data_IF_283759157763
#
_entry.id   IF_283759157763
#
_cell.length_a   1.000
_cell.length_b   1.000
_cell.length_c   1.000
_cell.angle_alpha   90.00
_cell.angle_beta   90.00
_cell.angle_gamma   90.00
#
_symmetry.space_group_name_H-M   'P 1'
#
loop_
_entity.id
_entity.type
_entity.pdbx_description
1 polymer ?
#
# COMPACT_ATOMS: atom_id res chain seq x y z
N UNK A 1 -18.83 -2.80 13.35
CA UNK A 1 -18.36 -2.71 14.49
C UNK A 1 -17.26 -3.78 14.77
N UNK A 2 -16.45 -3.50 15.40
CA UNK A 2 -15.33 -4.41 15.75
C UNK A 2 -14.84 -4.46 17.22
N UNK A 3 -14.83 -5.73 17.95
CA UNK A 3 -14.82 -5.96 19.55
C UNK A 3 -13.09 -6.05 19.66
N UNK A 4 -12.06 -5.32 20.28
CA UNK A 4 -10.99 -5.78 20.70
C UNK A 4 -11.12 -5.03 22.44
N UNK A 5 -9.66 -5.29 22.80
CA UNK A 5 -8.90 -4.88 24.25
C UNK A 5 -9.19 -3.33 24.48
N UNK A 6 -9.54 -2.93 25.30
CA UNK A 6 -9.68 -1.44 25.63
C UNK A 6 -8.16 -1.14 24.92
N UNK A 7 -7.26 -1.90 25.10
CA UNK A 7 -5.62 -1.48 24.83
C UNK A 7 -5.59 -1.25 23.90
N UNK A 8 -6.15 -1.86 22.85
CA UNK A 8 -6.48 -1.92 21.08
C UNK A 8 -6.62 -0.75 20.72
N UNK A 9 -7.98 -0.59 21.50
CA UNK A 9 -8.98 0.54 20.97
C UNK A 9 -8.41 1.49 21.23
N UNK A 10 -7.30 1.72 22.14
CA UNK A 10 -6.44 2.81 22.35
C UNK A 10 -5.83 3.35 21.00
N UNK A 11 -4.95 1.81 20.52
CA UNK A 11 -3.97 2.56 19.68
C UNK A 11 -5.05 2.58 18.25
N UNK A 12 -5.87 2.10 17.92
CA UNK A 12 -6.51 2.14 17.23
C UNK A 12 -7.28 3.55 16.60
N UNK A 13 -7.80 3.84 17.91
CA UNK A 13 -7.74 5.45 17.49
C UNK A 13 -7.06 6.71 17.46
N UNK A 14 -5.67 6.15 18.36
CA UNK A 14 -4.34 7.18 17.80
C UNK A 14 -4.10 6.78 16.57
N UNK A 15 -4.08 5.86 15.44
CA UNK A 15 -3.76 5.74 14.05
C UNK A 15 -5.01 6.13 13.22
N UNK A 16 -5.91 6.40 13.72
CA UNK A 16 -7.10 6.88 13.10
C UNK A 16 -7.10 8.50 13.05
N UNK A 17 -6.54 8.99 14.29
CA UNK A 17 -5.90 10.35 14.07
C UNK A 17 -4.44 10.84 13.57
N UNK A 18 -3.68 9.95 13.76
CA UNK A 18 -2.25 10.06 12.95
C UNK A 18 -2.37 10.07 11.33
N UNK A 19 -3.68 8.99 10.72
CA UNK A 19 -3.47 9.25 9.70
C UNK A 19 -4.02 10.43 8.53
N UNK A 20 -2.75 10.32 7.57
CA UNK A 20 -2.95 11.64 7.25
C UNK A 20 -3.67 12.03 5.97
N UNK A 21 -4.39 10.65 5.63
CA UNK A 21 -5.12 10.50 4.58
C UNK A 21 -4.18 9.94 2.97
N UNK A 22 -4.74 9.55 1.92
CA UNK A 22 -4.42 9.36 0.88
C UNK A 22 -5.01 10.09 -0.42
N UNK A 23 -4.29 10.47 -1.04
CA UNK A 23 -4.00 11.65 -2.77
C UNK A 23 -4.34 10.39 -2.94
N UNK A 24 -5.11 9.49 -3.50
CA UNK A 24 -4.85 8.58 -4.02
C UNK A 24 -6.97 8.48 -4.20
N UNK A 25 -7.12 7.96 -5.80
CA UNK A 25 -8.86 8.04 -6.46
C UNK A 25 -8.71 6.47 -6.40
N UNK A 26 -8.67 5.93 -5.33
CA UNK A 26 -9.02 4.89 -4.76
C UNK A 26 -10.47 4.56 -3.97
N UNK A 27 -10.66 3.45 -3.85
CA UNK A 27 -12.10 3.40 -3.04
C UNK A 27 -12.27 3.54 -1.32
N UNK A 28 -10.86 3.62 -0.81
CA UNK A 28 -10.49 3.75 0.59
C UNK A 28 -10.63 5.13 1.02
N UNK A 29 -10.81 6.16 -0.56
CA UNK A 29 -10.47 7.62 -0.33
C UNK A 29 -11.53 8.53 -0.15
N UNK A 30 -11.84 9.65 0.37
CA UNK A 30 -12.51 10.45 -0.19
C UNK A 30 -12.23 11.45 -0.87
N UNK A 31 -11.00 11.27 -1.34
CA UNK A 31 -10.30 12.32 -2.53
C UNK A 31 -10.48 12.40 -3.81
N UNK A 32 -11.20 12.98 -4.41
CA UNK A 32 -11.49 13.26 -6.09
C UNK A 32 -10.64 14.84 -6.96
N UNK A 33 -10.38 14.31 -7.97
CA UNK A 33 -9.48 15.63 -8.45
C UNK A 33 -10.67 15.84 -9.47
N UNK A 34 -11.69 15.54 -9.48
CA UNK A 34 -12.63 15.80 -10.57
C UNK A 34 -13.92 16.59 -9.80
N UNK A 35 -14.14 16.96 -8.68
CA UNK A 35 -14.96 17.41 -8.23
C UNK A 35 -14.46 19.11 -8.02
N UNK A 36 -15.58 19.85 -7.93
CA UNK A 36 -14.53 21.55 -7.45
C UNK A 36 -14.37 21.96 -5.81
N UNK A 37 -14.82 20.83 -5.12
CA UNK A 37 -14.59 20.74 -3.68
C UNK A 37 -13.35 19.07 -3.04
N UNK A 38 -12.64 19.40 -4.17
CA UNK A 38 -11.88 17.94 -4.07
C UNK A 38 -12.27 16.43 -3.37
N UNK A 39 -13.61 16.20 -3.40
CA UNK A 39 -14.20 15.37 -2.42
C UNK A 39 -15.14 14.52 -3.31
N UNK A 40 -15.43 12.94 -3.23
CA UNK A 40 -16.26 12.21 -3.61
C UNK A 40 -17.78 11.91 -3.26
N UNK A 41 -17.83 13.69 -2.11
CA UNK A 41 -18.79 13.41 -1.05
C UNK A 41 -19.13 12.35 0.07
N UNK A 42 -18.08 11.57 0.37
CA UNK A 42 -18.62 10.23 0.75
C UNK A 42 -17.21 10.10 2.14
N UNK A 43 -17.39 9.74 3.18
CA UNK A 43 -16.17 9.86 4.42
C UNK A 43 -15.46 8.61 3.77
N UNK A 44 -13.89 8.64 4.31
CA UNK A 44 -13.00 7.84 3.93
C UNK A 44 -13.19 6.42 4.65
N UNK A 45 -13.07 5.45 3.68
CA UNK A 45 -13.06 4.63 4.56
C UNK A 45 -12.39 4.03 5.98
N UNK A 46 -12.74 3.40 6.95
CA UNK A 46 -12.04 3.32 8.23
C UNK A 46 -11.53 2.33 8.09
N UNK A 47 -10.90 1.70 6.67
CA UNK A 47 -9.88 1.00 6.52
C UNK A 47 -8.77 1.70 6.36
N UNK A 48 -8.65 2.56 5.51
CA UNK A 48 -7.65 3.98 5.32
C UNK A 48 -6.11 3.90 5.73
N UNK A 49 -6.67 4.05 7.25
CA UNK A 49 -5.79 4.29 8.19
C UNK A 49 -4.64 3.21 8.47
N UNK A 50 -5.62 2.23 8.34
CA UNK A 50 -4.44 0.82 8.37
C UNK A 50 -3.46 0.26 7.51
N UNK A 51 -3.99 0.52 6.25
CA UNK A 51 -3.60 0.67 5.14
C UNK A 51 -2.34 1.73 4.96
N UNK A 52 -2.24 2.92 5.17
CA UNK A 52 -1.73 3.99 5.58
C UNK A 52 -0.35 3.78 6.43
N UNK A 53 -0.81 3.62 7.12
CA UNK A 53 0.03 3.16 8.22
C UNK A 53 1.20 1.99 7.72
N UNK A 54 0.27 0.91 7.40
CA UNK A 54 1.20 -0.50 7.68
C UNK A 54 2.27 0.00 5.65
N UNK A 55 1.94 0.65 4.76
CA UNK A 55 2.29 0.89 3.63
C UNK A 55 3.70 1.84 4.04
N UNK A 56 3.64 2.68 5.18
CA UNK A 56 4.14 3.65 5.30
C UNK A 56 5.50 3.00 6.39
N UNK A 57 5.22 1.84 7.12
CA UNK A 57 6.02 0.66 8.11
C UNK A 57 6.95 0.24 7.32
N UNK A 58 6.63 -0.42 6.21
CA UNK A 58 6.97 -1.49 5.56
C UNK A 58 7.81 -0.93 4.64
N UNK A 59 8.04 0.44 4.09
CA UNK A 59 8.52 1.32 3.32
C UNK A 59 9.31 1.96 4.04
N UNK A 60 9.34 2.05 5.26
CA UNK A 60 11.23 2.26 6.40
C UNK A 60 11.58 1.15 7.00
N UNK A 61 11.20 -0.06 6.56
CA UNK A 61 12.15 -1.32 7.22
C UNK A 61 11.41 -1.78 8.39
N UNK A 62 10.14 -1.77 8.61
CA UNK A 62 9.39 -2.16 9.48
C UNK A 62 8.89 -3.69 8.88
N UNK A 63 9.30 -5.01 9.87
CA UNK A 63 8.68 -5.97 9.77
C UNK A 63 7.47 -6.47 8.75
N UNK A 64 8.40 -6.75 7.66
CA UNK A 64 7.53 -7.52 6.51
C UNK A 64 6.47 -8.48 6.63
N UNK A 65 6.38 -9.20 8.38
CA UNK A 65 6.00 -10.61 8.29
C UNK A 65 3.98 -9.87 8.99
N UNK A 66 4.60 -8.98 9.75
CA UNK A 66 3.44 -7.75 10.34
C UNK A 66 2.79 -6.65 9.95
N UNK A 67 3.57 -6.40 8.80
CA UNK A 67 2.58 -5.10 7.67
C UNK A 67 2.39 -5.65 6.48
N UNK A 68 1.79 -4.81 5.86
CA UNK A 68 0.86 -4.86 4.37
C UNK A 68 1.73 -4.42 3.51
N UNK A 69 1.88 -4.60 2.13
CA UNK A 69 2.41 -4.29 0.80
C UNK A 69 1.42 -4.54 -0.14
N UNK A 70 1.59 -3.76 -1.25
CA UNK A 70 0.66 -3.80 -2.44
C UNK A 70 1.75 -4.60 -3.82
N UNK A 71 1.27 -5.69 -4.25
CA UNK A 71 1.44 -6.58 -5.23
C UNK A 71 0.53 -6.67 -6.25
N UNK A 72 1.09 -6.87 -7.55
CA UNK A 72 0.58 -6.76 -8.48
C UNK A 72 0.12 -9.05 -8.83
N UNK A 73 -0.81 -9.14 -9.18
CA UNK A 73 -1.10 -10.84 -9.16
C UNK A 73 -0.31 -11.88 -9.40
N UNK A 74 0.77 -11.19 -10.41
CA UNK A 74 2.15 -12.09 -11.00
C UNK A 74 3.36 -11.61 -9.84
N UNK A 75 3.28 -11.02 -9.27
CA UNK A 75 3.97 -10.75 -8.41
C UNK A 75 5.11 -12.35 -8.06
N UNK A 76 4.02 -13.09 -7.58
CA UNK A 76 4.81 -14.66 -7.14
C UNK A 76 5.92 -15.24 -8.52
N UNK A 77 5.82 -14.36 -9.59
CA UNK A 77 6.31 -15.23 -10.74
C UNK A 77 7.91 -14.71 -10.30
N UNK A 78 8.07 -13.46 -9.62
CA UNK A 78 9.16 -12.81 -10.03
C UNK A 78 10.26 -13.84 -8.81
N UNK A 79 9.54 -14.59 -8.04
CA UNK A 79 10.76 -16.18 -7.25
C UNK A 79 11.02 -17.12 -7.71
N UNK A 80 10.80 -17.24 -9.15
CA UNK A 80 10.82 -18.11 -10.23
C UNK A 80 11.25 -17.83 -11.82
N UNK A 81 11.47 -16.39 -11.83
CA UNK A 81 12.16 -15.85 -12.92
C UNK A 81 13.72 -15.88 -12.93
N UNK A 82 14.31 -16.63 -13.60
CA UNK A 82 15.89 -16.37 -13.94
C UNK A 82 16.46 -15.09 -13.75
N UNK A 83 15.78 -14.38 -13.88
CA UNK A 83 16.25 -12.58 -14.19
C UNK A 83 16.13 -12.18 -12.82
N UNK A 84 15.28 -12.80 -11.85
CA UNK A 84 15.89 -12.28 -10.32
C UNK A 84 16.32 -13.08 -9.68
N UNK A 85 17.15 -14.02 -10.09
CA UNK A 85 18.22 -15.55 -9.54
C UNK A 85 19.20 -14.54 -8.68
N UNK A 86 19.47 -15.31 -7.78
CA UNK A 86 20.79 -15.13 -7.12
C UNK A 86 20.61 -13.47 -6.38
N UNK A 87 19.67 -12.99 -5.84
CA UNK A 87 19.40 -11.75 -5.25
C UNK A 87 19.82 -10.48 -6.14
N UNK A 88 20.07 -10.73 -7.99
CA UNK A 88 19.69 -10.01 -8.50
C UNK A 88 17.80 -9.16 -8.58
N UNK A 89 18.50 -7.73 -8.33
CA UNK A 89 16.98 -6.54 -8.56
C UNK A 89 17.78 -5.89 -9.99
N UNK A 90 16.93 -6.13 -10.72
CA UNK A 90 17.30 -5.08 -11.89
C UNK A 90 17.10 -3.43 -12.01
N UNK A 91 17.97 -2.87 -12.45
CA UNK A 91 18.03 -1.34 -12.49
C UNK A 91 16.62 -1.04 -13.56
N UNK A 92 15.65 0.14 -13.23
CA UNK A 92 14.93 0.43 -14.17
C UNK A 92 15.33 0.42 -15.54
N UNK A 93 16.36 0.62 -15.96
CA UNK A 93 16.74 0.65 -17.63
C UNK A 93 16.69 -0.68 -18.32
N UNK A 94 17.38 -1.72 -16.97
CA UNK A 94 17.76 -3.53 -17.42
C UNK A 94 16.10 -3.98 -17.50
N UNK A 95 15.35 -3.62 -16.89
CA UNK A 95 13.90 -3.58 -16.84
C UNK A 95 13.51 -3.47 -17.97
N UNK A 96 13.48 -2.39 -18.09
CA UNK A 96 12.59 -1.88 -19.77
C UNK A 96 13.32 -2.66 -20.92
N UNK A 97 14.93 -2.67 -20.61
CA UNK A 97 15.09 -3.15 -21.49
C UNK A 97 15.05 -4.83 -22.22
N UNK A 98 15.18 -5.53 -20.93
CA UNK A 98 14.31 -7.21 -21.27
C UNK A 98 12.56 -6.91 -21.41
N UNK A 99 11.73 -5.75 -21.01
CA UNK A 99 10.34 -5.89 -21.67
C UNK A 99 10.30 -5.69 -23.07
N UNK A 100 11.10 -4.86 -23.78
CA UNK A 100 11.04 -4.93 -25.12
C UNK A 100 11.96 -5.30 -25.71
N UNK A 101 12.29 -7.13 -25.41
CA UNK A 101 12.37 -8.23 -25.92
C UNK A 101 11.57 -9.20 -26.31
N UNK A 102 10.29 -8.89 -25.65
CA UNK A 102 9.45 -9.82 -25.15
C UNK A 102 9.33 -11.11 -24.28
N UNK A 103 10.11 -11.87 -23.92
CA UNK A 103 11.33 -12.44 -22.93
C UNK A 103 10.22 -11.83 -21.90
#
# INVERSE_FOLDING_TARGET
MIFVTEEQSFRILKDQKDCMGCLSACSFSNWSQHSADLSTGKTADPRSFCIQKTLQNIAHGEDVENELMFAGHNAYRFGTDPFYANGFVPTVKQLVDRLMTGD
#
